data_IF_072420769218
#
_entry.id   IF_072420769218
#
_cell.length_a   1.000
_cell.length_b   1.000
_cell.length_c   1.000
_cell.angle_alpha   90.00
_cell.angle_beta   90.00
_cell.angle_gamma   90.00
#
_symmetry.space_group_name_H-M   'P 1'
#
loop_
_entity.id
_entity.type
_entity.pdbx_description
1 polymer ?
#
# COMPACT_ATOMS: atom_id res chain seq x y z
N UNK A 1 8.56 -41.82 18.04
CA UNK A 1 7.21 -40.87 18.51
C UNK A 1 7.28 -39.96 17.49
N UNK A 2 6.68 -39.82 16.61
CA UNK A 2 6.51 -38.57 15.79
C UNK A 2 6.28 -37.32 16.29
N UNK A 3 6.36 -35.68 16.32
CA UNK A 3 5.72 -34.68 16.75
C UNK A 3 4.95 -34.48 15.70
N UNK A 4 3.94 -34.12 16.66
CA UNK A 4 2.36 -33.43 16.04
C UNK A 4 2.38 -32.62 15.48
N UNK A 5 2.03 -31.90 14.31
CA UNK A 5 1.79 -31.33 13.31
C UNK A 5 0.66 -30.23 13.42
N UNK A 6 1.28 -29.06 14.46
CA UNK A 6 -0.07 -28.35 15.00
C UNK A 6 -0.79 -27.39 13.20
N UNK A 7 -1.42 -27.93 12.94
CA UNK A 7 -1.91 -26.98 11.32
C UNK A 7 -2.48 -25.95 12.05
N UNK A 8 -2.25 -24.78 12.08
CA UNK A 8 -3.02 -23.78 12.00
C UNK A 8 -3.90 -23.20 10.84
N UNK A 9 -4.72 -23.87 10.67
CA UNK A 9 -5.65 -23.54 9.25
C UNK A 9 -7.46 -24.27 9.44
N UNK A 10 -8.37 -23.39 8.96
CA UNK A 10 -9.78 -23.68 8.95
C UNK A 10 -9.55 -25.47 8.47
N UNK A 11 -10.94 -26.20 8.87
CA UNK A 11 -10.72 -27.26 8.64
C UNK A 11 -11.75 -27.50 7.75
N UNK A 12 -10.96 -27.82 6.11
CA UNK A 12 -12.10 -28.19 5.05
C UNK A 12 -12.92 -29.02 5.16
N UNK A 13 -14.58 -28.80 5.48
CA UNK A 13 -15.62 -29.35 5.27
C UNK A 13 -15.82 -29.27 4.39
N UNK A 14 -15.80 -30.80 3.14
CA UNK A 14 -16.35 -30.63 2.21
C UNK A 14 -17.77 -30.64 1.88
N UNK A 15 -18.30 -29.90 0.92
CA UNK A 15 -19.93 -29.76 0.52
C UNK A 15 -19.52 -29.88 -0.87
N UNK A 16 -20.45 -30.35 -1.53
CA UNK A 16 -20.28 -30.55 -2.75
C UNK A 16 -20.78 -29.68 -3.98
N UNK A 17 -20.41 -29.19 -4.95
CA UNK A 17 -20.90 -28.39 -6.34
C UNK A 17 -22.31 -28.00 -6.19
N UNK A 18 -22.24 -26.75 -6.50
CA UNK A 18 -23.63 -26.10 -7.35
C UNK A 18 -23.53 -24.90 -7.79
N UNK A 19 -23.51 -24.56 -8.78
CA UNK A 19 -23.72 -23.13 -9.81
C UNK A 19 -23.48 -21.62 -9.69
N UNK A 20 -23.41 -21.26 -9.73
CA UNK A 20 -23.31 -19.75 -10.20
C UNK A 20 -23.03 -18.69 -8.76
N UNK A 21 -21.74 -17.88 -9.99
CA UNK A 21 -21.39 -16.39 -8.96
C UNK A 21 -19.61 -16.42 -8.67
N UNK A 22 -18.62 -16.61 -9.33
CA UNK A 22 -17.58 -16.68 -9.13
C UNK A 22 -16.80 -14.60 -8.41
N UNK A 23 -17.53 -15.29 -7.08
CA UNK A 23 -16.93 -13.81 -6.60
C UNK A 23 -15.86 -14.78 -5.73
N UNK A 24 -14.82 -14.49 -6.88
CA UNK A 24 -13.45 -15.14 -6.08
C UNK A 24 -13.18 -13.54 -5.14
N UNK A 25 -12.44 -13.53 -4.05
CA UNK A 25 -11.91 -12.45 -3.37
C UNK A 25 -10.75 -12.30 -3.89
N UNK A 26 -10.81 -11.29 -4.54
CA UNK A 26 -10.22 -10.46 -5.62
C UNK A 26 -9.38 -9.78 -4.32
N UNK A 27 -8.05 -10.12 -4.06
CA UNK A 27 -6.89 -9.37 -3.40
C UNK A 27 -7.09 -7.84 -4.19
N UNK A 28 -7.60 -6.53 -3.16
CA UNK A 28 -7.60 -5.51 -3.58
C UNK A 28 -6.37 -4.73 -4.40
N UNK A 29 -6.33 -4.29 -5.52
CA UNK A 29 -5.60 -3.80 -6.68
C UNK A 29 -5.11 -2.58 -5.79
N UNK A 30 -3.87 -2.79 -5.31
CA UNK A 30 -2.85 -1.32 -4.81
C UNK A 30 -2.89 -0.39 -5.66
N UNK A 31 -4.21 0.68 -4.80
CA UNK A 31 -4.47 1.91 -5.57
C UNK A 31 -3.31 1.94 -6.75
N UNK A 32 -4.33 3.09 -7.76
CA UNK A 32 -3.09 3.18 -9.09
C UNK A 32 -2.12 4.31 -8.39
N UNK A 33 -1.43 4.22 -8.87
CA UNK A 33 -0.23 5.39 -8.54
C UNK A 33 -0.74 6.74 -9.46
N UNK A 34 -0.60 7.86 -8.86
CA UNK A 34 -0.81 9.25 -9.87
C UNK A 34 -0.59 9.47 -11.25
N UNK A 35 -0.74 9.83 -11.83
CA UNK A 35 -0.97 10.47 -13.41
C UNK A 35 0.99 10.84 -13.03
N UNK A 36 1.38 10.39 -14.29
CA UNK A 36 3.08 11.29 -14.05
C UNK A 36 3.21 12.57 -14.14
N UNK A 37 1.87 13.50 -14.91
CA UNK A 37 1.75 14.61 -15.42
C UNK A 37 1.01 15.41 -13.98
N UNK A 38 0.54 14.82 -12.80
CA UNK A 38 0.37 14.99 -11.53
C UNK A 38 1.50 15.06 -10.72
N UNK A 39 2.53 14.04 -10.91
CA UNK A 39 3.66 13.40 -9.78
C UNK A 39 4.71 15.16 -10.25
N UNK A 40 5.02 15.25 -11.59
CA UNK A 40 6.31 16.66 -11.83
C UNK A 40 5.53 18.17 -11.80
N UNK A 41 4.02 18.29 -11.63
CA UNK A 41 3.53 19.10 -11.76
C UNK A 41 4.24 20.33 -10.57
N UNK A 42 5.29 20.55 -10.39
CA UNK A 42 5.95 21.52 -9.49
C UNK A 42 5.24 22.12 -8.55
N UNK A 43 3.97 22.39 -8.83
CA UNK A 43 2.60 22.79 -8.20
C UNK A 43 1.43 22.12 -7.39
N UNK A 44 1.49 22.60 -6.25
CA UNK A 44 -0.02 21.94 -5.47
C UNK A 44 0.26 20.94 -4.14
N UNK A 45 1.69 20.50 -4.20
CA UNK A 45 1.67 19.83 -3.36
C UNK A 45 2.59 19.70 -1.58
N UNK A 46 1.72 20.48 -1.19
CA UNK A 46 1.41 20.91 0.34
C UNK A 46 1.44 19.09 1.02
N UNK A 47 2.31 19.14 2.07
CA UNK A 47 2.90 18.23 3.52
C UNK A 47 1.32 18.41 4.28
N UNK A 48 0.78 17.25 3.88
CA UNK A 48 -0.68 16.73 4.82
C UNK A 48 0.05 15.34 6.19
N UNK A 49 -0.91 16.13 7.16
CA UNK A 49 -0.47 14.35 8.03
C UNK A 49 -1.30 13.70 8.28
N UNK A 50 -1.44 12.50 7.72
CA UNK A 50 -1.97 11.37 7.62
C UNK A 50 -1.97 10.03 8.91
N UNK A 51 -2.46 8.69 8.72
CA UNK A 51 -2.42 7.90 9.38
C UNK A 51 -0.98 7.35 9.66
N UNK A 52 -0.10 6.75 10.01
CA UNK A 52 0.97 6.65 9.82
C UNK A 52 1.18 4.67 8.74
N UNK A 53 2.00 5.10 7.60
CA UNK A 53 1.57 4.27 6.74
C UNK A 53 3.03 4.03 5.78
N UNK A 54 3.45 3.14 5.07
CA UNK A 54 4.67 2.76 4.46
C UNK A 54 4.99 4.10 3.39
N UNK A 55 6.43 4.74 3.12
CA UNK A 55 6.38 5.00 1.83
C UNK A 55 6.54 4.71 0.49
N UNK A 56 6.21 5.57 -0.53
CA UNK A 56 5.65 4.86 -1.67
C UNK A 56 6.71 5.65 -2.85
N UNK A 57 7.87 5.99 -2.35
CA UNK A 57 9.15 6.34 -2.57
C UNK A 57 9.98 4.99 -3.27
N UNK A 58 10.46 4.68 -4.53
CA UNK A 58 10.97 3.39 -4.52
C UNK A 58 12.67 3.31 -4.18
N UNK A 59 13.22 4.65 -3.69
CA UNK A 59 14.37 4.42 -2.87
C UNK A 59 13.87 4.18 -1.15
N UNK A 60 12.51 3.75 -0.58
CA UNK A 60 12.15 4.18 0.93
C UNK A 60 11.61 3.04 0.95
N UNK A 61 11.76 2.22 2.53
CA UNK A 61 10.96 1.40 3.03
C UNK A 61 10.40 1.97 3.84
N UNK A 62 11.16 3.17 4.09
CA UNK A 62 10.50 3.83 5.92
C UNK A 62 9.20 3.82 5.90
N UNK A 63 8.70 4.54 6.91
CA UNK A 63 7.10 4.61 7.53
C UNK A 63 7.01 6.52 7.71
N UNK A 64 6.24 6.85 7.20
CA UNK A 64 5.33 8.48 7.54
C UNK A 64 4.10 8.49 7.74
N UNK A 65 4.48 9.55 8.54
CA UNK A 65 2.81 9.96 8.86
C UNK A 65 2.65 11.50 7.67
N UNK A 66 3.88 11.65 6.79
CA UNK A 66 3.58 12.72 5.44
C UNK A 66 2.87 11.89 4.76
N UNK A 67 1.64 12.70 3.90
CA UNK A 67 1.18 12.72 2.71
C UNK A 67 1.49 13.70 1.60
N UNK A 68 1.39 13.68 0.61
CA UNK A 68 0.95 14.86 -0.37
C UNK A 68 -0.80 15.29 -0.53
N UNK A 69 -1.34 16.15 -0.49
CA UNK A 69 -2.41 16.84 -0.65
C UNK A 69 -3.34 16.49 -1.76
N UNK A 70 -2.59 16.43 -2.96
CA UNK A 70 -2.81 16.70 -4.14
C UNK A 70 -2.52 14.92 -4.83
N UNK A 71 -1.68 14.31 -4.48
CA UNK A 71 -0.94 13.15 -5.24
C UNK A 71 -1.94 11.85 -4.21
N UNK A 72 -1.94 12.42 -2.73
CA UNK A 72 -2.39 10.97 -1.73
C UNK A 72 -1.54 10.14 -1.39
N UNK A 73 -0.52 10.52 -1.87
CA UNK A 73 0.78 9.30 -1.79
C UNK A 73 1.73 9.54 -0.18
N UNK A 74 1.69 8.74 0.33
CA UNK A 74 2.80 9.07 1.83
C UNK A 74 4.41 9.16 1.21
N UNK A 75 4.75 9.92 1.65
CA UNK A 75 6.26 10.34 1.48
C UNK A 75 6.98 10.96 2.39
N UNK A 76 8.24 9.84 3.21
CA UNK A 76 9.22 10.69 4.35
C UNK A 76 9.50 12.36 3.87
N UNK A 77 9.37 12.91 4.80
CA UNK A 77 9.95 14.23 5.50
C UNK A 77 10.39 14.22 6.85
N UNK A 78 11.89 13.66 6.67
CA UNK A 78 12.28 13.55 7.48
C UNK A 78 14.07 14.75 7.26
N UNK A 79 15.06 14.88 8.52
CA UNK A 79 16.14 15.63 8.17
C UNK A 79 17.36 14.75 7.17
N UNK A 80 17.00 13.88 7.23
CA UNK A 80 17.93 12.54 6.68
C UNK A 80 17.97 12.57 5.27
N UNK A 81 15.90 12.10 4.92
CA UNK A 81 15.46 11.40 3.80
C UNK A 81 14.19 12.65 3.38
N UNK A 82 14.27 13.30 2.19
CA UNK A 82 13.49 13.68 1.77
C UNK A 82 12.33 13.26 0.89
N UNK A 83 11.66 12.11 1.00
CA UNK A 83 11.04 11.56 -0.44
C UNK A 83 10.10 12.40 -1.15
N UNK A 84 9.77 13.80 -0.02
CA UNK A 84 8.43 14.75 -0.33
C UNK A 84 9.15 15.37 -2.03
N UNK A 85 10.32 15.28 -1.83
CA UNK A 85 11.09 16.68 -2.80
C UNK A 85 11.56 15.54 -3.61
N UNK A 86 12.63 14.45 -3.82
CA UNK A 86 12.32 14.06 -4.60
C UNK A 86 11.61 12.85 -5.75
N UNK A 87 10.10 13.05 -5.10
CA UNK A 87 9.10 12.34 -5.87
C UNK A 87 8.47 12.93 -6.85
N UNK A 88 8.22 14.48 -6.63
CA UNK A 88 7.71 15.96 -7.12
C UNK A 88 9.14 16.36 -7.79
N UNK A 89 10.14 16.40 -8.00
CA UNK A 89 11.32 16.92 -8.87
C UNK A 89 11.28 16.57 -10.20
#
# INVERSE_FOLDING_TARGET
LPPSIIKCGRPSLESKLNEHNSTTILRATPAAAPPSSTRFDKYDHWPTITSKGRCRNNACNGYTRISCSKCKIRLCLNGKNNCFTNYHN
#
